data_IF_367527789337
#
_entry.id   IF_367527789337
#
_cell.length_a   1.000
_cell.length_b   1.000
_cell.length_c   1.000
_cell.angle_alpha   90.00
_cell.angle_beta   90.00
_cell.angle_gamma   90.00
#
_symmetry.space_group_name_H-M   'P 1'
#
loop_
_entity.id
_entity.type
_entity.pdbx_description
1 polymer ?
#
# COMPACT_ATOMS: atom_id res chain seq x y z
N UNK A 1 34.76 6.31 -17.14
CA UNK A 1 33.25 5.56 -17.23
C UNK A 1 32.49 6.89 -18.04
N UNK A 2 31.90 5.76 -19.10
CA UNK A 2 31.14 6.64 -20.37
C UNK A 2 29.70 6.56 -19.88
N UNK A 3 29.65 8.06 -19.46
CA UNK A 3 27.92 8.27 -18.49
C UNK A 3 27.06 8.17 -19.78
N UNK A 4 26.23 7.17 -20.36
CA UNK A 4 25.79 7.09 -21.22
C UNK A 4 24.37 7.39 -20.89
N UNK A 5 23.72 9.06 -21.83
CA UNK A 5 22.62 9.28 -21.91
C UNK A 5 21.18 8.56 -21.59
N UNK A 6 21.04 8.16 -20.16
CA UNK A 6 19.86 7.40 -20.64
C UNK A 6 18.33 7.88 -20.76
N UNK A 7 17.26 7.75 -21.45
CA UNK A 7 16.76 8.51 -22.47
C UNK A 7 15.16 8.25 -21.37
N UNK A 8 14.94 9.25 -20.76
CA UNK A 8 13.32 9.57 -19.70
C UNK A 8 12.70 8.58 -19.78
N UNK A 9 12.33 7.54 -20.82
CA UNK A 9 11.17 6.89 -21.59
C UNK A 9 12.49 5.41 -20.88
N UNK A 10 13.57 5.11 -20.95
CA UNK A 10 14.55 4.30 -20.51
C UNK A 10 14.41 4.31 -18.97
N UNK A 11 14.42 5.59 -18.15
CA UNK A 11 13.83 5.23 -16.66
C UNK A 11 13.22 5.40 -16.27
N UNK A 12 11.74 5.79 -16.65
CA UNK A 12 10.63 5.87 -16.61
C UNK A 12 9.57 4.16 -16.47
N UNK A 13 10.43 3.46 -17.68
CA UNK A 13 9.80 2.16 -17.76
C UNK A 13 10.77 1.24 -16.46
N UNK A 14 11.43 1.50 -16.42
CA UNK A 14 12.30 0.94 -15.31
C UNK A 14 11.64 1.37 -13.71
N UNK A 15 11.27 2.27 -13.57
CA UNK A 15 10.86 2.71 -12.52
C UNK A 15 8.95 2.03 -12.63
N UNK A 16 8.64 1.52 -13.26
CA UNK A 16 7.31 1.41 -13.51
C UNK A 16 7.21 -0.18 -13.07
N UNK A 17 8.05 -0.85 -13.97
CA UNK A 17 8.29 -2.41 -14.17
C UNK A 17 8.79 -2.72 -12.14
N UNK A 18 9.65 -1.98 -11.80
CA UNK A 18 10.22 -2.08 -10.35
C UNK A 18 9.02 -2.03 -9.22
N UNK A 19 7.67 -1.04 -9.17
CA UNK A 19 6.62 -0.72 -8.76
C UNK A 19 5.59 -1.90 -8.92
N UNK A 20 5.48 -2.41 -10.44
CA UNK A 20 4.53 -3.62 -10.37
C UNK A 20 4.98 -4.90 -10.08
N UNK A 21 6.72 -5.08 -10.12
CA UNK A 21 7.17 -6.08 -9.28
C UNK A 21 6.60 -5.94 -7.79
N UNK A 22 7.23 -4.77 -7.21
CA UNK A 22 6.75 -5.04 -5.44
C UNK A 22 5.40 -5.03 -5.55
N UNK A 23 3.98 -4.51 -6.30
CA UNK A 23 2.62 -4.73 -6.42
C UNK A 23 2.64 -6.24 -6.64
N UNK A 24 2.77 -6.36 -7.58
CA UNK A 24 2.53 -8.24 -7.72
C UNK A 24 2.71 -9.36 -6.67
N UNK A 25 4.23 -8.85 -6.03
CA UNK A 25 4.35 -9.44 -4.80
C UNK A 25 3.59 -9.41 -3.73
N UNK A 26 3.15 -8.13 -3.23
CA UNK A 26 2.06 -8.06 -2.17
C UNK A 26 1.00 -8.52 -2.60
N UNK A 27 0.32 -8.31 -4.00
CA UNK A 27 -1.04 -8.61 -4.22
C UNK A 27 -1.96 -9.76 -3.75
N UNK A 28 -0.90 -11.30 -3.84
CA UNK A 28 -1.33 -12.12 -3.16
C UNK A 28 -1.89 -12.25 -1.81
N UNK A 29 -0.78 -11.61 -0.58
CA UNK A 29 -1.00 -11.63 0.48
C UNK A 29 -1.61 -10.57 0.65
N UNK A 30 -1.49 -9.38 0.80
CA UNK A 30 -2.24 -8.22 0.93
C UNK A 30 -3.44 -8.19 1.81
N UNK A 31 -4.35 -9.01 0.63
CA UNK A 31 -5.53 -9.66 0.97
C UNK A 31 -5.88 -10.14 2.36
N UNK A 32 -5.26 -11.31 2.45
CA UNK A 32 -5.06 -12.43 3.63
C UNK A 32 -4.86 -11.63 5.01
N UNK A 33 -3.77 -10.53 4.78
CA UNK A 33 -2.85 -10.00 5.70
C UNK A 33 -3.98 -9.33 6.47
N UNK A 34 -4.74 -8.44 5.94
CA UNK A 34 -5.77 -7.14 5.86
C UNK A 34 -6.60 -8.18 6.84
N UNK A 35 -7.20 -9.21 6.73
CA UNK A 35 -8.41 -9.86 7.11
C UNK A 35 -7.85 -10.07 8.53
N UNK A 36 -6.76 -10.99 8.32
CA UNK A 36 -5.84 -11.48 9.61
C UNK A 36 -5.61 -10.16 10.61
N UNK A 37 -5.22 -9.13 10.46
CA UNK A 37 -4.94 -7.59 10.79
C UNK A 37 -6.71 -6.58 11.40
N UNK A 38 -7.63 -7.07 10.55
CA UNK A 38 -8.63 -6.56 10.85
C UNK A 38 -9.86 -7.56 12.13
N UNK A 39 -9.10 -8.52 12.07
CA UNK A 39 -9.85 -9.94 13.08
C UNK A 39 -8.97 -9.45 14.36
N UNK A 40 -7.98 -9.50 14.42
CA UNK A 40 -7.10 -8.71 15.36
C UNK A 40 -7.43 -7.19 16.24
N UNK A 41 -7.74 -6.46 15.08
CA UNK A 41 -8.07 -5.14 15.00
C UNK A 41 -9.25 -4.99 16.48
N UNK A 42 -10.51 -6.08 15.87
CA UNK A 42 -11.89 -6.17 16.38
C UNK A 42 -11.92 -7.03 17.85
N UNK A 43 -10.99 -7.98 17.52
CA UNK A 43 -10.88 -8.53 18.87
C UNK A 43 -9.84 -7.50 20.06
N UNK A 44 -9.03 -6.92 19.82
CA UNK A 44 -8.63 -5.65 20.76
C UNK A 44 -10.01 -4.67 20.87
N UNK A 45 -10.63 -4.03 19.98
CA UNK A 45 -11.99 -3.29 20.42
C UNK A 45 -12.60 -3.88 21.01
N UNK A 46 -13.28 -5.31 21.43
CA UNK A 46 -14.07 -5.80 21.88
C UNK A 46 -13.54 -6.22 23.45
N UNK A 47 -12.37 -6.61 23.65
CA UNK A 47 -11.50 -6.81 24.34
C UNK A 47 -11.69 -5.79 25.22
N UNK A 48 -11.04 -4.84 24.85
CA UNK A 48 -10.84 -3.32 25.80
C UNK A 48 -12.41 -2.57 25.88
N UNK A 49 -13.21 -2.79 25.61
CA UNK A 49 -14.82 -2.82 25.74
C UNK A 49 -15.02 -3.50 26.73
N UNK A 50 -14.94 -4.84 26.92
CA UNK A 50 -15.02 -5.96 28.30
C UNK A 50 -14.27 -5.40 29.08
N UNK A 51 -13.56 -5.17 29.29
CA UNK A 51 -12.93 -4.90 30.40
C UNK A 51 -12.64 -3.56 31.17
N UNK A 52 -13.23 -2.42 29.78
CA UNK A 52 -13.19 -1.21 30.19
C UNK A 52 -11.95 -0.17 30.08
N UNK A 53 -10.85 -1.38 29.34
CA UNK A 53 -9.71 -0.79 28.97
C UNK A 53 -9.94 0.06 27.98
N UNK A 54 -10.06 1.70 28.05
CA UNK A 54 -9.49 2.90 26.90
C UNK A 54 -8.14 2.64 26.13
N UNK A 55 -7.41 2.18 26.67
CA UNK A 55 -5.77 1.57 25.95
C UNK A 55 -5.71 0.56 24.76
N UNK A 56 -6.45 -0.47 25.37
CA UNK A 56 -7.20 -1.84 24.12
C UNK A 56 -7.94 -1.42 23.37
N UNK A 57 -9.08 -0.86 23.92
CA UNK A 57 -9.55 -0.21 22.61
C UNK A 57 -9.13 0.87 22.05
N UNK A 58 -8.01 1.81 22.19
CA UNK A 58 -7.36 2.55 21.26
C UNK A 58 -6.62 1.92 20.29
N UNK A 59 -5.91 0.80 20.86
CA UNK A 59 -4.89 -0.25 19.89
C UNK A 59 -5.69 -0.71 18.91
N UNK A 60 -6.78 -1.61 19.15
CA UNK A 60 -7.84 -1.79 18.69
C UNK A 60 -8.53 -1.18 17.05
N UNK A 61 -9.11 0.43 17.46
CA UNK A 61 -9.14 1.12 16.45
C UNK A 61 -8.01 1.84 15.56
N UNK A 62 -6.78 1.77 16.33
CA UNK A 62 -5.53 2.33 15.66
C UNK A 62 -4.98 1.27 14.73
N UNK A 63 -5.24 0.02 14.90
CA UNK A 63 -4.37 -0.84 14.12
C UNK A 63 -6.18 -0.91 12.89
N UNK A 64 -7.08 -1.04 13.04
CA UNK A 64 -8.32 -1.07 11.91
C UNK A 64 -7.69 0.45 10.85
N UNK A 65 -7.71 1.80 12.04
CA UNK A 65 -7.38 2.60 10.96
C UNK A 65 -6.06 2.52 9.74
N UNK A 66 -5.05 2.04 10.24
CA UNK A 66 -3.82 1.40 10.24
C UNK A 66 -3.88 0.58 8.53
N UNK A 67 -4.78 -0.27 8.84
CA UNK A 67 -4.79 -1.54 7.90
C UNK A 67 -5.74 -0.89 6.58
N UNK A 68 -6.47 0.11 7.14
CA UNK A 68 -7.63 0.48 6.22
C UNK A 68 -6.88 1.26 5.17
N UNK A 69 -5.64 2.97 5.54
CA UNK A 69 -4.98 3.38 4.99
C UNK A 69 -4.05 2.40 3.89
N UNK A 70 -3.50 1.55 4.65
CA UNK A 70 -2.61 0.46 3.37
C UNK A 70 -3.63 0.07 2.35
N UNK A 71 -4.46 -0.43 2.92
CA UNK A 71 -5.81 -0.87 1.68
C UNK A 71 -5.72 -0.27 0.39
N UNK A 72 -6.47 1.38 1.19
CA UNK A 72 -6.52 2.26 0.65
C UNK A 72 -5.33 2.77 -0.44
N UNK A 73 -4.15 2.92 0.45
CA UNK A 73 -3.29 3.11 -0.46
C UNK A 73 -2.59 2.09 -1.77
N UNK A 74 -2.76 0.63 -1.33
CA UNK A 74 -2.63 -0.14 -2.41
C UNK A 74 -3.44 -0.25 -3.71
N UNK A 75 -5.16 0.17 -3.18
CA UNK A 75 -5.61 0.30 -4.39
C UNK A 75 -5.81 1.92 -5.13
N UNK A 76 -5.02 2.37 -4.64
CA UNK A 76 -4.71 4.10 -5.52
C UNK A 76 -2.89 3.37 -6.15
N UNK A 77 -2.63 2.27 -6.29
CA UNK A 77 -1.66 2.11 -6.72
C UNK A 77 -1.38 2.01 -8.58
N UNK A 78 -2.88 1.72 -8.72
CA UNK A 78 -2.98 1.40 -10.51
C UNK A 78 -3.31 2.68 -10.82
N UNK A 79 -3.61 3.89 -10.13
CA UNK A 79 -4.23 5.23 -10.89
C UNK A 79 -2.54 6.11 -10.63
N UNK A 80 -1.97 5.57 -9.74
CA UNK A 80 -0.47 5.82 -9.76
C UNK A 80 0.15 5.67 -11.08
N UNK A 81 0.02 4.38 -11.42
CA UNK A 81 0.70 3.70 -12.70
C UNK A 81 0.11 4.45 -13.66
N UNK A 82 -1.28 4.69 -13.78
CA UNK A 82 -1.65 5.24 -15.06
C UNK A 82 -1.32 7.00 -15.04
N UNK A 83 -1.04 7.56 -14.00
CA UNK A 83 -0.32 8.97 -13.75
C UNK A 83 0.95 8.85 -14.02
N UNK A 84 1.70 8.10 -13.85
CA UNK A 84 3.62 8.16 -14.58
C UNK A 84 3.30 7.80 -16.54
N UNK A 85 2.31 7.01 -16.89
CA UNK A 85 2.12 6.61 -17.76
C UNK A 85 1.35 8.07 -18.97
N UNK A 86 1.07 8.24 -18.11
CA UNK A 86 0.19 9.93 -19.11
C UNK A 86 1.38 11.05 -19.21
N UNK A 87 2.02 11.56 -17.77
CA UNK A 87 3.44 11.87 -17.63
C UNK A 87 4.22 11.80 -18.94
N UNK A 88 4.92 10.50 -18.80
CA UNK A 88 5.81 9.79 -20.12
C UNK A 88 5.19 9.92 -21.51
N UNK A 89 3.75 9.93 -21.54
CA UNK A 89 3.08 10.51 -23.09
C UNK A 89 3.39 12.13 -23.18
N UNK A 90 3.34 12.73 -22.77
CA UNK A 90 3.17 14.39 -22.50
C UNK A 90 4.71 14.79 -22.79
N UNK A 91 5.85 13.97 -22.25
CA UNK A 91 7.25 14.38 -22.09
C UNK A 91 7.54 14.24 -23.60
N UNK A 92 7.11 13.01 -24.01
CA UNK A 92 7.70 12.54 -25.72
C UNK A 92 7.60 13.63 -26.68
#
# INVERSE_FOLDING_TARGET
MNIQPVSPEVASGKLVKVVMTIYSTINPIIYPAAILGYSAAFIFIILGAVIHSKTIKKVGITDFGVITLVLISYFLMPTFVGVLKTIETIVK
#
